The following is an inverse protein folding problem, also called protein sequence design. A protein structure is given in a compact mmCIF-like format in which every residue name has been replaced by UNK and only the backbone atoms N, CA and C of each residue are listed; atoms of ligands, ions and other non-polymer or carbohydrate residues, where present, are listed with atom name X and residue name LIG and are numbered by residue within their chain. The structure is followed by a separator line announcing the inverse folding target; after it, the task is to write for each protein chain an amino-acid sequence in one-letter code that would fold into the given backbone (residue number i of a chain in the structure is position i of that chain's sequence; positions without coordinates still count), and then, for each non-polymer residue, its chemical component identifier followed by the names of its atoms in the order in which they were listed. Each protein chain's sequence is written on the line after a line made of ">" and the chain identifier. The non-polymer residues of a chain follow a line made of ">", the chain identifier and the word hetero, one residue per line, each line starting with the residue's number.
data_IF_727711053901
#
_entry.id   IF_727711053901
#
_cell.length_a   1.000
_cell.length_b   1.000
_cell.length_c   1.000
_cell.angle_alpha   90.00
_cell.angle_beta   90.00
_cell.angle_gamma   90.00
#
_symmetry.space_group_name_H-M   'P 1'
#
loop_
_entity.id
_entity.type
_entity.pdbx_description
1 polymer ?
#
# COMPACT_ATOMS: atom_id res chain seq x y z
N UNK A 1 10.32 13.33 12.65
CA UNK A 1 11.51 12.86 12.45
C UNK A 1 12.58 13.79 12.92
N UNK A 2 12.48 15.19 12.43
CA UNK A 2 13.24 16.07 12.72
C UNK A 2 13.84 16.49 14.44
N UNK A 3 12.03 15.50 15.44
CA UNK A 3 12.29 16.19 16.62
C UNK A 3 12.99 15.03 17.34
N UNK A 4 13.28 13.98 16.71
CA UNK A 4 14.21 12.74 17.30
C UNK A 4 15.18 12.28 16.14
N UNK A 5 16.39 12.78 16.70
CA UNK A 5 17.27 12.95 15.25
C UNK A 5 18.03 11.74 15.77
N UNK A 6 17.96 10.89 16.85
CA UNK A 6 18.29 9.63 16.93
C UNK A 6 18.15 8.63 15.47
N UNK A 7 16.88 8.73 15.25
CA UNK A 7 16.63 8.00 13.79
C UNK A 7 17.45 8.44 12.28
N UNK A 8 17.97 9.55 12.23
CA UNK A 8 19.27 9.98 11.66
C UNK A 8 20.38 9.33 11.77
N UNK A 9 21.28 9.49 13.25
CA UNK A 9 21.98 8.80 13.52
C UNK A 9 22.35 7.10 12.80
N UNK A 10 20.99 6.70 13.98
CA UNK A 10 20.84 5.22 13.60
C UNK A 10 21.07 4.57 12.11
N UNK A 11 20.08 5.85 11.49
CA UNK A 11 20.38 5.35 9.77
C UNK A 11 21.58 5.58 9.63
N UNK A 12 22.24 6.83 9.60
CA UNK A 12 24.13 6.04 8.97
C UNK A 12 24.75 4.77 9.84
N UNK A 13 24.48 4.46 11.21
CA UNK A 13 24.51 3.08 11.36
C UNK A 13 24.32 2.37 10.89
N UNK A 14 23.23 2.32 10.29
CA UNK A 14 22.63 0.82 9.40
C UNK A 14 23.09 1.25 7.91
N UNK A 15 23.47 2.44 7.40
CA UNK A 15 24.23 2.11 5.97
C UNK A 15 25.47 1.61 6.00
N UNK A 16 26.56 0.83 6.80
CA UNK A 16 27.44 0.28 6.94
C UNK A 16 27.21 -0.95 6.99
N UNK A 17 26.07 -1.45 7.59
CA UNK A 17 25.56 -2.92 7.05
C UNK A 17 25.04 -3.41 6.35
N UNK A 18 24.19 -2.48 5.46
CA UNK A 18 24.06 -2.32 3.71
C UNK A 18 25.07 -1.87 2.51
N UNK A 19 24.93 -2.96 1.71
CA UNK A 19 25.66 -2.33 0.67
C UNK A 19 24.73 -1.94 -0.38
N UNK A 20 24.91 -0.91 -1.23
CA UNK A 20 24.39 -0.43 -2.67
C UNK A 20 23.89 -1.57 -3.40
N UNK A 21 24.48 -2.51 -3.77
CA UNK A 21 23.85 -3.39 -4.38
C UNK A 21 22.51 -4.10 -4.03
N UNK A 22 22.55 -4.03 -2.61
CA UNK A 22 21.52 -5.01 -1.94
C UNK A 22 20.50 -4.24 -1.83
N UNK A 23 20.38 -2.33 -1.89
CA UNK A 23 19.29 -1.72 -1.91
C UNK A 23 18.95 -1.62 -3.60
N UNK A 24 19.99 -1.40 -4.42
CA UNK A 24 19.61 -1.85 -5.87
C UNK A 24 18.32 -2.58 -6.32
N UNK A 25 19.06 -3.86 -5.63
CA UNK A 25 18.14 -5.74 -5.31
C UNK A 25 16.92 -5.17 -5.16
N UNK A 26 16.38 -4.32 -4.50
CA UNK A 26 15.09 -4.08 -3.41
C UNK A 26 14.02 -4.37 -4.54
N UNK A 27 12.88 -4.73 -4.54
CA UNK A 27 11.80 -5.06 -5.65
C UNK A 27 11.42 -3.75 -5.93
N UNK A 28 11.25 -2.80 -4.69
CA UNK A 28 10.29 -1.93 -4.43
C UNK A 28 11.65 -0.56 -4.87
N UNK A 29 12.80 -0.82 -4.68
CA UNK A 29 13.26 0.30 -5.03
C UNK A 29 13.68 0.26 -6.47
N UNK A 30 14.05 -0.39 -7.18
CA UNK A 30 13.65 -0.70 -8.25
C UNK A 30 12.67 -0.43 -9.46
N UNK A 31 11.57 -0.65 -8.96
CA UNK A 31 9.94 -0.35 -9.59
C UNK A 31 10.34 1.27 -9.64
N UNK A 32 10.82 1.88 -8.43
CA UNK A 32 10.50 3.35 -7.91
C UNK A 32 11.41 3.81 -9.05
N UNK A 33 12.76 3.48 -9.08
CA UNK A 33 13.67 4.19 -10.09
C UNK A 33 13.31 4.24 -11.42
N UNK A 34 12.47 3.60 -11.75
CA UNK A 34 12.02 3.29 -13.49
C UNK A 34 10.63 4.05 -13.46
N UNK A 35 9.76 4.06 -12.20
CA UNK A 35 8.60 5.01 -12.29
C UNK A 35 9.28 6.51 -12.24
N UNK A 36 10.20 6.85 -11.38
CA UNK A 36 10.39 8.18 -11.63
C UNK A 36 11.80 8.57 -12.65
N UNK A 37 12.11 7.62 -13.37
CA UNK A 37 13.32 7.93 -14.46
C UNK A 37 14.40 8.58 -13.95
N UNK A 38 14.67 7.77 -12.82
CA UNK A 38 16.27 7.90 -11.83
C UNK A 38 17.04 7.43 -12.44
N UNK A 39 17.06 6.26 -13.96
CA UNK A 39 18.38 5.25 -14.24
C UNK A 39 19.31 5.89 -14.27
N UNK A 40 19.62 7.21 -15.19
CA UNK A 40 20.98 7.83 -15.02
C UNK A 40 21.34 9.10 -13.92
N UNK A 41 20.51 9.27 -13.05
CA UNK A 41 20.94 9.82 -12.01
C UNK A 41 20.02 9.65 -11.00
N UNK A 42 20.46 8.78 -9.86
CA UNK A 42 19.45 8.39 -8.46
C UNK A 42 19.82 9.09 -7.54
N UNK A 43 18.98 10.13 -6.60
CA UNK A 43 19.63 10.91 -5.71
C UNK A 43 19.91 10.45 -4.59
N UNK A 44 20.59 10.56 -3.84
CA UNK A 44 21.21 9.76 -2.72
C UNK A 44 20.57 9.55 -1.45
N UNK A 45 19.72 10.44 -1.49
CA UNK A 45 18.17 10.66 -0.05
C UNK A 45 17.19 9.51 -0.55
N UNK A 46 17.12 9.60 -1.91
CA UNK A 46 16.28 8.33 -2.23
C UNK A 46 16.69 7.62 -2.24
N UNK A 47 17.94 7.20 -2.51
CA UNK A 47 17.94 5.84 -2.31
C UNK A 47 18.75 4.88 -1.46
N UNK A 48 18.36 5.91 0.23
CA UNK A 48 18.94 5.61 1.35
C UNK A 48 17.98 5.51 1.93
N UNK A 49 16.55 6.30 1.72
CA UNK A 49 15.05 5.69 2.48
C UNK A 49 14.63 4.36 2.85
N UNK A 50 15.42 3.26 2.41
CA UNK A 50 14.54 2.02 3.08
C UNK A 50 15.62 1.50 4.15
N UNK A 51 16.73 2.23 4.34
CA UNK A 51 17.55 2.14 5.56
C UNK A 51 17.17 3.05 6.56
N UNK A 52 16.20 4.62 6.09
CA UNK A 52 16.03 4.76 7.18
C UNK A 52 14.65 4.49 7.56
N UNK A 53 13.99 3.68 6.81
CA UNK A 53 12.40 3.01 7.11
C UNK A 53 12.97 2.00 8.04
N UNK A 54 13.89 1.12 8.22
CA UNK A 54 14.16 0.26 8.69
C UNK A 54 14.68 1.12 10.37
N UNK A 55 15.43 2.46 10.34
CA UNK A 55 15.66 2.81 11.61
C UNK A 55 13.71 3.29 12.07
N UNK A 56 13.44 3.74 11.75
CA UNK A 56 12.05 4.17 12.07
C UNK A 56 11.51 2.86 12.91
N UNK A 57 11.16 1.70 12.26
CA UNK A 57 10.96 1.00 12.99
C UNK A 57 11.49 0.17 13.68
N UNK A 58 12.82 0.38 13.94
CA UNK A 58 13.60 -0.42 15.00
C UNK A 58 13.87 0.32 16.30
N UNK A 59 14.10 1.49 15.62
CA UNK A 59 14.35 2.57 16.99
C UNK A 59 13.34 2.79 18.20
N UNK A 60 11.99 1.66 18.05
CA UNK A 60 10.60 2.05 18.61
C UNK A 60 10.67 0.59 19.38
N UNK A 61 11.21 -0.27 19.11
CA UNK A 61 10.92 -1.64 19.28
C UNK A 61 9.96 -2.42 18.98
N UNK A 62 9.46 -1.81 17.72
CA UNK A 62 8.03 -2.34 17.17
C UNK A 62 8.15 -3.95 16.83
N UNK A 63 7.28 -4.53 17.63
CA UNK A 63 7.42 -6.31 17.36
C UNK A 63 6.22 -6.26 16.19
N UNK A 64 5.51 -5.76 15.55
CA UNK A 64 4.35 -6.03 14.84
C UNK A 64 4.28 -4.66 13.67
N UNK A 65 4.77 -4.71 12.35
CA UNK A 65 4.25 -3.80 11.38
C UNK A 65 3.37 -4.40 10.52
N UNK A 66 2.15 -3.69 10.43
CA UNK A 66 0.65 -3.69 9.87
C UNK A 66 1.24 -2.76 8.50
N UNK A 67 1.17 -3.64 6.91
CA UNK A 67 1.84 -3.01 5.85
C UNK A 67 1.13 -3.84 4.63
N UNK A 68 0.96 -3.03 3.60
CA UNK A 68 0.57 -3.50 2.48
C UNK A 68 1.40 -4.46 1.66
N UNK A 69 0.88 -5.05 0.48
CA UNK A 69 1.96 -6.25 0.06
C UNK A 69 3.12 -5.34 -0.90
N UNK A 70 3.24 -3.89 -0.92
CA UNK A 70 4.51 -3.19 -1.72
C UNK A 70 5.46 -3.29 -0.92
N UNK A 71 4.95 -3.00 0.91
CA UNK A 71 6.28 -2.79 1.46
C UNK A 71 6.86 -4.30 1.93
N UNK A 72 6.48 -5.46 1.64
CA UNK A 72 7.28 -6.55 1.96
C UNK A 72 8.98 -6.82 1.64
N UNK A 73 9.25 -6.40 1.18
CA UNK A 73 10.66 -6.28 0.23
C UNK A 73 11.45 -5.44 1.28
N UNK A 74 10.39 -3.89 1.98
CA UNK A 74 11.27 -2.86 2.45
C UNK A 74 11.45 -3.95 4.16
N UNK A 75 10.54 -4.61 4.46
CA UNK A 75 10.30 -5.32 5.94
C UNK A 75 11.38 -6.37 6.09
N UNK A 76 11.77 -7.33 4.97
CA UNK A 76 12.50 -8.00 4.66
C UNK A 76 14.36 -7.45 4.59
N UNK A 77 14.56 -6.43 4.52
CA UNK A 77 15.33 -5.69 4.57
C UNK A 77 15.95 -5.00 5.66
N UNK A 78 14.56 -4.54 6.51
CA UNK A 78 14.59 -4.37 7.70
C UNK A 78 15.53 -5.59 8.67
N UNK A 79 14.71 -6.38 8.55
CA UNK A 79 14.94 -8.04 9.12
C UNK A 79 16.60 -8.24 8.96
N UNK A 80 16.28 -7.95 7.49
CA UNK A 80 18.44 -8.32 7.29
C UNK A 80 19.49 -7.62 8.37
N UNK A 81 18.76 -6.13 8.11
CA UNK A 81 19.71 -5.35 8.92
C UNK A 81 19.60 -5.42 10.69
N UNK A 82 18.28 -5.92 11.07
CA UNK A 82 18.43 -6.45 12.28
C UNK A 82 19.04 -7.55 12.92
N UNK A 83 18.99 -8.29 12.02
CA UNK A 83 20.19 -9.25 12.16
C UNK A 83 21.30 -9.33 11.59
N UNK A 84 22.05 -8.26 11.10
CA UNK A 84 23.56 -8.00 10.95
C UNK A 84 23.89 -7.21 12.09
N UNK A 85 22.85 -6.53 12.58
CA UNK A 85 23.34 -5.34 13.95
C UNK A 85 22.94 -6.29 14.85
N UNK A 86 22.50 -7.02 15.34
CA UNK A 86 22.67 -8.00 16.40
C UNK A 86 23.68 -8.97 16.40
N UNK A 87 24.43 -9.97 15.24
CA UNK A 87 25.35 -10.30 15.02
C UNK A 87 26.81 -9.71 15.42
N UNK A 88 26.33 -8.48 14.98
CA UNK A 88 27.82 -7.45 15.00
C UNK A 88 28.06 -7.12 16.93
N UNK A 89 26.90 -6.41 17.29
CA UNK A 89 26.99 -5.62 18.17
C UNK A 89 25.94 -6.33 19.15
N UNK A 90 25.64 -7.70 19.31
CA UNK A 90 24.97 -8.38 19.98
C UNK A 90 23.53 -7.87 20.45
N UNK A 91 22.80 -8.89 20.68
CA UNK A 91 21.31 -9.09 20.66
C UNK A 91 20.68 -7.75 21.29
N UNK A 92 20.51 -6.94 20.65
CA UNK A 92 19.80 -5.56 21.12
C UNK A 92 18.63 -4.98 19.83
N UNK A 93 18.37 -4.63 18.62
CA UNK A 93 17.27 -4.86 18.14
C UNK A 93 16.36 -5.72 17.97
N UNK A 94 14.85 -5.53 17.69
CA UNK A 94 14.17 -6.38 18.24
C UNK A 94 13.94 -6.26 16.32
N UNK A 95 13.67 -8.32 15.77
CA UNK A 95 13.02 -8.04 14.69
C UNK A 95 11.58 -8.23 14.35
N UNK A 96 11.25 -6.93 13.45
CA UNK A 96 9.49 -7.25 13.21
C UNK A 96 8.96 -8.21 12.91
N UNK A 97 7.51 -8.59 13.15
CA UNK A 97 6.42 -9.60 12.47
C UNK A 97 5.89 -8.77 11.70
N UNK A 98 5.58 -9.24 10.15
CA UNK A 98 4.69 -8.74 9.31
C UNK A 98 3.40 -8.91 9.61
N UNK A 99 2.60 -8.43 9.86
CA UNK A 99 1.09 -8.40 9.52
C UNK A 99 0.77 -7.87 8.18
N UNK A 100 -0.07 -8.93 7.14
CA UNK A 100 -0.41 -8.29 5.83
C UNK A 100 -1.90 -7.95 6.47
N UNK A 101 -2.79 -7.29 5.79
CA UNK A 101 -4.34 -7.36 5.56
C UNK A 101 -5.13 -8.62 5.68
N UNK A 102 -6.06 -9.10 6.40
CA UNK A 102 -6.35 -10.50 6.20
C UNK A 102 -7.31 -10.63 4.67
N UNK A 103 -8.21 -9.41 5.01
CA UNK A 103 -8.69 -9.37 3.32
C UNK A 103 -8.30 -8.71 2.01
N UNK A 104 -7.95 -9.57 1.07
CA UNK A 104 -7.38 -9.22 -0.08
C UNK A 104 -7.06 -7.94 -0.92
N UNK A 105 -8.45 -7.65 -1.09
CA UNK A 105 -8.60 -6.61 -1.47
C UNK A 105 -8.21 -5.11 -0.74
N UNK A 106 -7.70 -5.48 0.13
CA UNK A 106 -6.84 -4.67 0.98
C UNK A 106 -5.41 -4.40 0.68
N UNK A 107 -4.58 -5.67 0.52
CA UNK A 107 -3.70 -5.37 0.00
C UNK A 107 -3.22 -4.20 -0.70
N UNK A 108 -3.78 -4.33 -2.20
CA UNK A 108 -3.71 -2.96 -2.98
C UNK A 108 -4.91 -2.53 -3.64
N UNK A 109 -4.89 -1.61 -3.18
CA UNK A 109 -6.42 -1.22 -3.47
C UNK A 109 -5.98 0.00 -4.76
N UNK A 110 -6.45 0.08 -5.98
CA UNK A 110 -6.62 0.48 -7.37
C UNK A 110 -7.28 2.11 -6.78
N UNK A 111 -6.18 3.20 -7.64
CA UNK A 111 -7.09 4.51 -7.87
C UNK A 111 -8.65 4.74 -8.23
N UNK A 112 -9.69 5.59 -8.13
CA UNK A 112 -11.06 5.77 -8.53
C UNK A 112 -10.76 5.69 -10.32
N UNK A 113 -9.70 6.06 -10.99
CA UNK A 113 -9.30 5.89 -12.17
C UNK A 113 -9.11 4.40 -13.08
N UNK A 114 -9.10 3.22 -11.73
CA UNK A 114 -9.15 2.35 -12.34
C UNK A 114 -8.04 1.44 -12.76
N UNK A 115 -7.12 2.81 -13.45
CA UNK A 115 -5.74 2.46 -14.20
C UNK A 115 -4.31 2.25 -12.88
N UNK A 116 -3.88 2.56 -12.16
CA UNK A 116 -3.36 2.96 -11.44
C UNK A 116 -3.26 2.55 -9.74
N UNK A 117 -2.43 2.18 -9.22
CA UNK A 117 -2.31 2.52 -7.37
C UNK A 117 -2.61 3.23 -7.27
N UNK A 118 -3.79 3.38 -5.96
CA UNK A 118 -3.67 4.48 -5.56
C UNK A 118 -3.21 5.55 -5.04
N UNK A 119 -2.79 6.75 -5.63
CA UNK A 119 -1.83 7.87 -5.21
C UNK A 119 -1.87 9.10 -4.98
N UNK A 120 -1.69 9.72 -3.88
CA UNK A 120 -1.92 11.44 -3.86
C UNK A 120 -1.31 12.30 -4.54
N UNK A 121 -0.07 11.64 -5.90
CA UNK A 121 0.72 12.39 -6.62
C UNK A 121 -0.37 12.42 -7.64
N UNK A 122 -0.74 11.07 -8.16
CA UNK A 122 -1.96 10.97 -9.34
C UNK A 122 -3.23 12.06 -9.10
N UNK A 123 -3.97 11.97 -7.91
CA UNK A 123 -4.81 12.41 -7.57
C UNK A 123 -5.99 11.58 -7.82
N UNK A 124 -5.88 10.32 -7.88
CA UNK A 124 -6.67 9.35 -8.03
C UNK A 124 -7.30 8.31 -6.60
N UNK A 125 -7.34 9.69 -5.51
CA UNK A 125 -7.32 8.51 -4.39
C UNK A 125 -8.84 9.57 -3.52
N UNK A 126 -9.65 8.63 -2.74
CA UNK A 126 -10.40 9.31 -1.54
C UNK A 126 -9.85 10.01 -0.69
N UNK A 127 -9.65 10.62 0.02
CA UNK A 127 -8.49 11.15 0.87
C UNK A 127 -9.80 10.95 2.55
N UNK A 128 -9.28 11.02 3.67
CA UNK A 128 -10.18 10.51 5.22
C UNK A 128 -10.38 11.96 5.60
N UNK A 129 -9.53 13.04 4.99
CA UNK A 129 -10.13 14.32 5.08
C UNK A 129 -11.33 15.19 4.30
N UNK A 130 -11.69 14.08 3.07
CA UNK A 130 -12.42 15.05 2.07
C UNK A 130 -13.91 15.00 2.70
N UNK A 131 -14.66 16.07 2.40
CA UNK A 131 -15.95 16.47 2.85
C UNK A 131 -16.97 14.85 2.38
N UNK A 132 -18.37 14.78 2.61
CA UNK A 132 -19.11 13.75 2.16
C UNK A 132 -19.44 13.99 0.31
N UNK A 133 -19.51 15.71 0.34
CA UNK A 133 -20.07 15.79 -1.37
C UNK A 133 -18.36 15.43 -1.73
N UNK A 134 -17.53 15.49 -1.62
CA UNK A 134 -16.32 15.54 -2.60
C UNK A 134 -16.20 13.58 -2.54
N UNK A 135 -16.64 13.14 -1.48
CA UNK A 135 -16.88 11.54 -1.29
C UNK A 135 -17.46 11.30 -2.24
N UNK A 136 -18.62 11.42 -2.52
CA UNK A 136 -19.88 11.56 -3.22
C UNK A 136 -19.10 11.53 -4.80
N UNK A 137 -18.70 12.80 -5.10
CA UNK A 137 -18.50 13.21 -6.70
C UNK A 137 -17.33 12.18 -6.99
N UNK A 138 -15.92 11.78 -6.15
CA UNK A 138 -14.80 11.23 -6.52
C UNK A 138 -16.04 9.87 -6.70
N UNK A 139 -16.63 8.96 -5.71
CA UNK A 139 -17.33 8.04 -5.99
C UNK A 139 -18.26 8.00 -7.49
N UNK A 140 -18.56 8.79 -7.88
CA UNK A 140 -19.42 9.17 -9.14
C UNK A 140 -18.61 8.93 -10.16
N UNK A 141 -17.67 9.07 -9.81
CA UNK A 141 -16.22 9.76 -11.08
C UNK A 141 -16.03 8.55 -11.02
N UNK A 142 -15.76 6.94 -9.82
CA UNK A 142 -15.15 6.09 -10.28
C UNK A 142 -15.17 5.62 -11.58
N UNK A 143 -13.88 4.76 -12.25
CA UNK A 143 -13.86 3.84 -13.37
C UNK A 143 -14.86 2.98 -13.59
N UNK A 144 -16.15 2.91 -14.43
CA UNK A 144 -16.81 1.36 -14.76
C UNK A 144 -16.29 0.34 -15.87
N UNK A 145 -16.97 -0.30 -15.89
CA UNK A 145 -17.05 -0.67 -17.32
C UNK A 145 -17.46 -0.23 -18.54
N UNK A 146 -16.89 0.02 -19.15
CA UNK A 146 -17.26 0.78 -20.58
C UNK A 146 -18.36 0.06 -21.42
N UNK A 147 -18.07 -1.07 -21.26
CA UNK A 147 -19.44 -1.83 -21.70
C UNK A 147 -20.37 -2.08 -22.14
N UNK A 148 -20.49 -2.24 -20.70
CA UNK A 148 -22.09 -2.08 -19.71
C UNK A 148 -22.64 -0.05 -20.30
N UNK A 149 -23.17 -0.25 -21.55
CA UNK A 149 -23.22 0.91 -21.72
C UNK A 149 -25.23 1.09 -21.79
N UNK A 150 -25.72 -0.48 -21.31
CA UNK A 150 -27.55 -0.10 -21.19
C UNK A 150 -27.42 -1.04 -19.45
N UNK A 151 -28.97 -0.37 -18.94
CA UNK A 151 -28.57 -1.75 -18.08
C UNK A 151 -29.13 -3.04 -18.55
N UNK A 152 -29.74 -3.79 -19.73
CA UNK A 152 -29.45 -5.04 -20.11
C UNK A 152 -27.79 -5.59 -20.30
N UNK A 153 -26.89 -4.96 -20.43
CA UNK A 153 -25.89 -5.40 -20.71
C UNK A 153 -25.14 -6.06 -19.88
N UNK A 154 -24.66 -7.41 -19.39
CA UNK A 154 -23.68 -7.89 -18.58
C UNK A 154 -21.94 -6.89 -18.03
N UNK A 155 -22.61 -6.56 -16.92
CA UNK A 155 -21.20 -5.73 -16.58
C UNK A 155 -19.94 -6.85 -16.39
N UNK A 156 -19.08 -6.00 -15.99
CA UNK A 156 -17.55 -6.87 -15.81
C UNK A 156 -17.68 -6.12 -14.15
N UNK A 157 -16.88 -7.52 -13.48
CA UNK A 157 -16.73 -7.05 -12.24
C UNK A 157 -15.46 -6.99 -12.02
N UNK A 158 -15.05 -7.81 -12.60
CA UNK A 158 -13.14 -8.09 -12.28
C UNK A 158 -12.31 -6.80 -12.72
N UNK A 159 -11.34 -5.82 -12.00
CA UNK A 159 -11.03 -4.92 -12.34
C UNK A 159 -11.69 -3.95 -12.17
N UNK A 160 -13.28 -3.98 -11.76
CA UNK A 160 -13.94 -2.82 -11.64
C UNK A 160 -13.71 -1.99 -10.28
N UNK A 161 -12.95 -0.66 -10.33
CA UNK A 161 -12.39 -0.02 -9.29
C UNK A 161 -13.89 -0.17 -7.84
N UNK A 162 -14.85 -0.05 -8.45
CA UNK A 162 -16.38 -0.17 -7.38
C UNK A 162 -16.52 -1.59 -6.62
N UNK A 163 -16.64 -2.10 -7.15
CA UNK A 163 -16.66 -3.90 -6.34
C UNK A 163 -15.01 -4.17 -5.57
N UNK A 164 -13.97 -3.13 -6.21
CA UNK A 164 -12.77 -3.60 -5.33
C UNK A 164 -13.36 -2.87 -4.44
N UNK A 165 -13.29 -1.64 -3.95
CA UNK A 165 -14.02 -0.68 -2.87
C UNK A 165 -15.12 -1.74 -2.51
N UNK A 166 -15.90 -1.75 -3.03
CA UNK A 166 -16.81 -2.40 -2.12
C UNK A 166 -16.53 -4.13 -1.28
N UNK A 167 -15.68 -4.83 -2.02
CA UNK A 167 -14.98 -5.94 -1.21
C UNK A 167 -14.08 -5.52 -0.22
N UNK A 168 -13.04 -4.18 -0.21
CA UNK A 168 -12.23 -3.86 0.79
C UNK A 168 -13.63 -3.11 1.99
N UNK A 169 -14.36 -2.21 1.77
CA UNK A 169 -15.09 -1.51 3.01
C UNK A 169 -16.41 -2.10 3.15
N UNK A 170 -17.26 -2.47 2.63
CA UNK A 170 -18.56 -3.09 2.24
C UNK A 170 -18.64 -3.95 3.68
N UNK A 171 -19.74 -3.77 4.76
CA UNK A 171 -20.29 -4.21 5.79
C UNK A 171 -21.30 -5.14 5.14
N UNK A 172 -21.62 -6.34 5.87
CA UNK A 172 -22.74 -7.28 5.50
C UNK A 172 -24.08 -6.76 5.66
N UNK A 173 -23.79 -5.67 7.00
CA UNK A 173 -24.91 -4.71 7.54
C UNK A 173 -25.11 -3.56 6.57
N UNK A 174 -24.63 -3.42 5.65
CA UNK A 174 -25.12 -2.25 4.81
C UNK A 174 -25.64 -2.83 3.59
N UNK A 175 -25.92 -4.17 3.05
CA UNK A 175 -27.04 -4.60 2.37
C UNK A 175 -28.14 -4.62 2.68
N UNK A 176 -28.40 -4.64 4.37
CA UNK A 176 -29.94 -4.80 4.72
C UNK A 176 -30.38 -3.44 5.12
N UNK A 177 -29.19 -2.37 5.11
CA UNK A 177 -29.57 -0.43 5.20
C UNK A 177 -29.87 -0.22 4.33
N UNK A 178 -29.03 -0.09 3.37
CA UNK A 178 -28.78 0.69 2.00
C UNK A 178 -29.20 -0.21 -0.10
N UNK A 179 -29.18 -1.74 0.48
CA UNK A 179 -30.09 -2.56 -0.74
C UNK A 179 -30.30 -3.67 -0.63
N UNK A 180 -31.67 -3.62 0.01
CA UNK A 180 -32.18 -4.42 0.54
C UNK A 180 -32.99 -6.08 -0.15
N UNK A 181 -32.70 -5.51 -1.26
CA UNK A 181 -32.86 -6.15 -2.70
C UNK A 181 -32.08 -7.73 -2.71
N UNK A 182 -30.28 -7.39 -2.34
CA UNK A 182 -29.08 -7.80 -2.06
C UNK A 182 -29.10 -8.68 -0.77
N UNK A 183 -28.76 -9.88 -0.47
CA UNK A 183 -28.25 -10.50 0.67
C UNK A 183 -26.93 -10.21 1.00
N UNK A 184 -26.07 -9.87 -0.25
CA UNK A 184 -24.54 -9.65 0.06
C UNK A 184 -24.01 -9.42 -1.14
N UNK A 185 -22.89 -9.05 -0.78
CA UNK A 185 -21.97 -8.38 -2.61
C UNK A 185 -21.63 -9.84 -3.17
N UNK A 186 -21.77 -10.90 -2.79
CA UNK A 186 -21.74 -11.89 -4.43
C UNK A 186 -23.00 -11.92 -4.85
N UNK A 187 -23.98 -11.65 -4.31
CA UNK A 187 -25.48 -11.58 -5.22
C UNK A 187 -25.80 -10.34 -6.07
N UNK A 188 -25.00 -9.28 -5.22
CA UNK A 188 -25.23 -7.98 -6.07
C UNK A 188 -24.23 -7.94 -7.21
N UNK A 189 -23.01 -8.59 -7.19
CA UNK A 189 -21.92 -8.74 -8.28
C UNK A 189 -22.55 -10.08 -9.02
N UNK A 190 -23.34 -10.95 -8.80
CA UNK A 190 -23.74 -12.33 -9.56
C UNK A 190 -25.25 -11.53 -10.43
N UNK A 191 -25.75 -10.10 -9.68
CA UNK A 191 -26.59 -9.65 -10.63
C UNK A 191 -25.97 -8.66 -11.78
N UNK A 192 -25.28 -7.90 -11.68
CA UNK A 192 -24.48 -7.15 -12.13
C UNK A 192 -23.55 -7.74 -13.51
N UNK A 193 -23.15 -9.26 -13.51
CA UNK A 193 -22.81 -9.75 -14.54
C UNK A 193 -23.92 -10.22 -15.40
N UNK A 194 -25.14 -10.25 -15.54
CA UNK A 194 -26.33 -10.93 -15.86
C UNK A 194 -26.85 -10.48 -17.01
#
# INVERSE_FOLDING_TARGET
>A
QSMVPELTELTFYYMNLVTVARVQRNPTVKSEIQMRNFEASIPVGFFCYPISQAADITAFRATTVPVGEDQLPMLEQCKEIVHKFNTVYGETLTEPEIILPSNKACLRLPGIDGKAKMSKSLGNCIYLSDEEADVKKKVMSMFTDPNHLRVEDPGRVEGNPVFIYLDAFCKPEYFAEFLPEYQNLDELKAHYTR
#
